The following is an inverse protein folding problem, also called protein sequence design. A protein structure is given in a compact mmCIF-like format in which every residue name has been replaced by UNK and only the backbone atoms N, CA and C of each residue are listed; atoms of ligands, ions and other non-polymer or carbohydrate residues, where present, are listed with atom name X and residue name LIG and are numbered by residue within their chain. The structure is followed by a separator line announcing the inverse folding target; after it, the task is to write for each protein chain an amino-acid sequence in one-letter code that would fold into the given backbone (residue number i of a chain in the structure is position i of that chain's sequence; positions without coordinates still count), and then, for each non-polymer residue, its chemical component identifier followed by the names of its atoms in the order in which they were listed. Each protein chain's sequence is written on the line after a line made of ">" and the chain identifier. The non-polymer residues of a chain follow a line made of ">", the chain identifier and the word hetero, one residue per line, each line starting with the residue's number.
data_IF_119587921177
#
_entry.id   IF_119587921177
#
_cell.length_a   1.000
_cell.length_b   1.000
_cell.length_c   1.000
_cell.angle_alpha   90.00
_cell.angle_beta   90.00
_cell.angle_gamma   90.00
#
_symmetry.space_group_name_H-M   'P 1'
#
loop_
_entity.id
_entity.type
_entity.pdbx_description
1 polymer ?
#
# COMPACT_ATOMS: atom_id res chain seq x y z
N UNK A 1 -16.95 -22.31 58.40
CA UNK A 1 -18.09 -23.16 58.40
C UNK A 1 -18.43 -23.65 56.89
N UNK A 2 -17.73 -24.86 56.54
CA UNK A 2 -18.46 -25.84 56.69
C UNK A 2 -19.68 -25.37 55.80
N UNK A 3 -20.18 -26.55 54.64
CA UNK A 3 -20.38 -27.73 54.43
C UNK A 3 -21.01 -28.01 53.03
N UNK A 4 -19.78 -29.25 52.20
CA UNK A 4 -20.36 -30.24 51.52
C UNK A 4 -20.97 -29.54 50.08
N UNK A 5 -21.06 -30.77 49.32
CA UNK A 5 -20.14 -32.01 48.25
C UNK A 5 -20.41 -32.46 47.61
N UNK A 6 -20.06 -32.53 46.17
CA UNK A 6 -19.99 -34.10 45.57
C UNK A 6 -21.01 -34.78 45.30
N UNK A 7 -21.32 -34.85 43.33
CA UNK A 7 -21.69 -35.86 43.10
C UNK A 7 -21.10 -35.83 41.43
N UNK A 8 -19.70 -36.60 41.16
CA UNK A 8 -20.01 -38.25 40.74
C UNK A 8 -21.09 -38.18 39.60
N UNK A 9 -20.89 -38.73 38.32
CA UNK A 9 -19.85 -40.19 37.78
C UNK A 9 -19.44 -40.03 36.43
N UNK A 10 -18.36 -41.09 36.23
CA UNK A 10 -17.26 -41.12 35.65
C UNK A 10 -18.54 -42.04 34.55
N UNK A 11 -18.25 -41.67 32.95
CA UNK A 11 -18.35 -43.29 31.80
C UNK A 11 -17.04 -43.29 31.33
N UNK A 12 -17.01 -44.61 31.22
CA UNK A 12 -15.38 -45.66 31.15
C UNK A 12 -15.94 -46.00 29.28
N UNK A 13 -15.02 -45.81 28.44
CA UNK A 13 -14.24 -46.65 27.40
C UNK A 13 -15.48 -47.60 26.64
N UNK A 14 -14.91 -47.51 25.29
CA UNK A 14 -14.55 -48.66 24.56
C UNK A 14 -14.35 -48.51 22.71
N UNK A 15 -13.19 -48.57 22.05
CA UNK A 15 -12.72 -49.20 21.04
C UNK A 15 -13.52 -49.46 19.84
N UNK A 16 -13.60 -48.51 18.89
CA UNK A 16 -13.16 -49.69 17.28
C UNK A 16 -12.49 -49.13 16.38
N UNK A 17 -11.29 -49.42 16.29
CA UNK A 17 -10.05 -49.21 15.48
C UNK A 17 -11.03 -49.93 13.79
N UNK A 18 -11.08 -48.97 12.62
CA UNK A 18 -11.03 -49.78 11.35
C UNK A 18 -10.26 -49.30 10.70
N UNK A 19 -9.00 -49.83 10.04
CA UNK A 19 -8.23 -50.17 8.78
C UNK A 19 -8.45 -50.20 8.19
N UNK A 20 -8.64 -49.62 7.12
CA UNK A 20 -9.26 -50.06 5.50
C UNK A 20 -7.77 -49.87 4.57
N UNK A 21 -6.71 -50.72 4.24
CA UNK A 21 -5.55 -51.00 3.28
C UNK A 21 -6.18 -50.81 2.22
N UNK A 22 -6.15 -50.44 0.93
CA UNK A 22 -6.39 -50.77 -0.54
C UNK A 22 -5.10 -50.34 -1.40
N UNK A 23 -4.47 -51.46 -1.12
CA UNK A 23 -3.87 -51.97 -2.20
C UNK A 23 -4.01 -52.69 -3.90
N UNK A 24 -3.81 -52.25 -4.82
CA UNK A 24 -3.33 -53.14 -5.47
C UNK A 24 -4.66 -53.12 -6.84
N UNK A 25 -4.22 -53.02 -7.75
CA UNK A 25 -4.84 -53.24 -9.18
C UNK A 25 -3.54 -52.76 -10.36
N UNK A 26 -2.61 -53.33 -10.56
CA UNK A 26 -1.60 -53.68 -11.59
C UNK A 26 -2.15 -53.78 -12.86
N UNK A 27 -2.13 -53.43 -14.17
CA UNK A 27 -2.18 -54.18 -14.89
C UNK A 27 -1.16 -53.31 -16.55
N UNK A 28 -0.32 -53.38 -17.00
CA UNK A 28 0.28 -52.22 -18.05
C UNK A 28 -0.20 -52.66 -19.78
N UNK A 29 -0.05 -51.49 -20.37
CA UNK A 29 -0.50 -51.61 -21.79
C UNK A 29 0.02 -50.59 -22.67
N UNK A 30 0.53 -50.48 -24.00
CA UNK A 30 1.71 -51.19 -24.31
C UNK A 30 2.47 -49.53 -25.44
N UNK A 31 4.01 -49.96 -25.59
CA UNK A 31 4.93 -48.68 -26.08
C UNK A 31 4.28 -48.36 -27.54
N UNK A 32 5.02 -47.59 -28.28
CA UNK A 32 5.22 -46.90 -29.35
C UNK A 32 4.33 -46.47 -29.87
N UNK A 33 4.74 -44.79 -30.11
CA UNK A 33 4.36 -43.69 -30.88
C UNK A 33 5.10 -42.93 -31.23
N UNK A 34 6.34 -42.84 -31.69
CA UNK A 34 7.19 -41.12 -32.04
C UNK A 34 6.78 -40.97 -33.59
N UNK A 35 6.59 -39.53 -33.09
CA UNK A 35 6.54 -38.79 -34.48
C UNK A 35 5.80 -37.18 -33.68
N UNK A 36 7.30 -36.26 -34.40
CA UNK A 36 8.01 -35.41 -34.78
C UNK A 36 9.11 -34.57 -34.04
N UNK A 37 10.01 -34.28 -34.16
CA UNK A 37 10.77 -33.03 -32.78
C UNK A 37 9.89 -31.95 -34.13
N UNK A 38 9.53 -31.32 -32.89
CA UNK A 38 8.59 -29.94 -32.58
C UNK A 38 9.89 -28.68 -32.09
N UNK A 39 10.25 -27.70 -33.19
CA UNK A 39 10.94 -26.57 -32.49
C UNK A 39 10.92 -26.40 -30.91
N UNK A 40 11.90 -25.72 -30.83
CA UNK A 40 12.00 -25.20 -29.56
C UNK A 40 11.30 -23.91 -29.00
N UNK A 41 10.73 -24.73 -28.22
CA UNK A 41 9.91 -23.11 -27.51
C UNK A 41 11.16 -23.12 -26.35
N UNK A 42 11.97 -22.32 -26.04
CA UNK A 42 13.15 -22.16 -24.32
C UNK A 42 11.70 -21.89 -23.48
N UNK A 43 11.18 -22.62 -22.81
CA UNK A 43 10.42 -22.36 -21.27
C UNK A 43 11.56 -21.60 -20.28
N UNK A 44 11.36 -20.90 -19.92
CA UNK A 44 12.50 -20.01 -19.25
C UNK A 44 12.53 -21.41 -17.78
N UNK A 45 13.62 -21.44 -18.14
CA UNK A 45 14.52 -22.31 -16.21
C UNK A 45 14.58 -21.12 -15.43
N UNK A 46 14.15 -21.47 -14.43
CA UNK A 46 14.25 -21.89 -13.14
C UNK A 46 13.73 -20.63 -12.13
N UNK A 47 12.62 -20.74 -11.10
CA UNK A 47 11.90 -19.44 -10.36
C UNK A 47 10.89 -19.86 -10.66
N UNK A 48 9.87 -20.20 -9.40
CA UNK A 48 8.77 -20.22 -9.41
C UNK A 48 7.80 -19.03 -10.45
N UNK A 49 6.88 -18.90 -10.87
CA UNK A 49 6.41 -17.66 -11.70
C UNK A 49 5.73 -16.70 -11.00
N UNK A 50 6.05 -16.63 -9.53
CA UNK A 50 5.90 -15.88 -8.85
C UNK A 50 6.54 -14.53 -8.73
N UNK A 51 5.79 -13.18 -8.76
CA UNK A 51 6.50 -11.79 -8.29
C UNK A 51 5.69 -11.41 -7.39
N UNK A 52 6.76 -11.11 -6.20
CA UNK A 52 6.35 -10.58 -4.94
C UNK A 52 6.25 -8.91 -4.41
N UNK A 53 5.58 -8.56 -4.38
CA UNK A 53 5.97 -6.87 -4.23
C UNK A 53 5.03 -6.58 -3.12
N UNK A 54 5.59 -5.84 -2.25
CA UNK A 54 5.46 -5.06 -1.13
C UNK A 54 5.05 -3.94 -1.13
N UNK A 55 3.33 -3.71 -0.89
CA UNK A 55 3.11 -2.58 -1.06
C UNK A 55 2.08 -1.61 -0.09
N UNK A 56 1.19 -0.24 -0.31
CA UNK A 56 1.06 0.27 0.84
C UNK A 56 -0.51 -0.18 0.57
N UNK A 57 -1.32 -0.24 2.07
CA UNK A 57 -2.91 -0.54 2.39
C UNK A 57 -3.54 0.18 1.86
N UNK A 58 -2.83 1.88 1.45
CA UNK A 58 -3.71 2.30 0.69
C UNK A 58 -3.87 2.19 -1.07
N UNK A 59 -3.04 1.66 -1.06
CA UNK A 59 -2.96 1.70 -2.50
C UNK A 59 -3.85 0.19 -2.65
N UNK A 60 -3.72 -0.51 -1.71
CA UNK A 60 -4.69 -1.81 -1.95
C UNK A 60 -6.22 -1.46 -1.57
N UNK A 61 -6.55 -0.47 -0.77
CA UNK A 61 -8.22 0.27 -0.34
C UNK A 61 -8.52 0.60 -2.30
N UNK A 62 -7.73 1.01 -2.45
CA UNK A 62 -8.49 1.50 -4.28
C UNK A 62 -8.82 0.28 -5.01
N UNK A 63 -8.64 -0.62 -4.85
CA UNK A 63 -8.62 -1.50 -5.79
C UNK A 63 -7.60 -1.80 -6.77
N UNK A 64 -6.63 -0.58 -7.33
CA UNK A 64 -6.06 -1.04 -8.16
C UNK A 64 -5.05 -1.99 -8.10
N UNK A 65 -4.70 -2.44 -7.47
CA UNK A 65 -3.74 -3.75 -7.02
C UNK A 65 -3.87 -5.49 -7.90
N UNK A 66 -5.72 -5.18 -6.99
CA UNK A 66 -6.32 -6.19 -7.76
C UNK A 66 -6.68 -5.92 -9.71
N UNK A 67 -6.91 -4.90 -10.43
CA UNK A 67 -6.66 -4.71 -11.59
C UNK A 67 -5.37 -5.48 -12.15
N UNK A 68 -4.46 -4.56 -11.66
CA UNK A 68 -3.17 -4.80 -12.09
C UNK A 68 -3.06 -6.24 -12.01
N UNK A 69 -2.81 -6.86 -11.55
CA UNK A 69 -3.13 -8.41 -11.09
C UNK A 69 -3.56 -8.63 -11.83
N UNK A 70 -4.50 -9.06 -12.26
CA UNK A 70 -6.09 -9.07 -13.45
C UNK A 70 -5.08 -9.42 -14.74
N UNK A 71 -4.96 -8.32 -14.80
CA UNK A 71 -4.41 -7.49 -16.33
C UNK A 71 -2.92 -8.24 -16.43
N UNK A 72 -1.88 -8.27 -15.72
CA UNK A 72 -0.50 -8.52 -15.67
C UNK A 72 -0.50 -10.42 -15.93
N UNK A 73 -1.28 -10.67 -14.62
CA UNK A 73 -0.88 -12.14 -14.85
C UNK A 73 -1.95 -12.82 -16.38
N UNK A 74 -2.79 -12.37 -17.08
CA UNK A 74 -3.70 -12.45 -18.22
C UNK A 74 -3.19 -12.27 -19.05
N UNK A 75 -1.89 -11.82 -19.32
CA UNK A 75 -1.16 -11.23 -20.36
C UNK A 75 0.78 -12.34 -20.55
N UNK A 76 0.67 -12.94 -19.16
CA UNK A 76 2.27 -12.94 -19.33
C UNK A 76 2.25 -14.29 -18.37
N UNK A 77 1.08 -14.68 -17.78
CA UNK A 77 1.37 -15.68 -16.91
C UNK A 77 1.86 -16.05 -15.65
N UNK A 78 2.54 -14.81 -15.44
CA UNK A 78 3.26 -14.90 -13.64
C UNK A 78 2.18 -14.54 -12.85
N UNK A 79 2.52 -15.22 -11.62
CA UNK A 79 1.63 -14.96 -10.54
C UNK A 79 2.17 -14.16 -9.72
N UNK A 80 0.95 -12.82 -9.08
CA UNK A 80 1.18 -11.51 -8.74
C UNK A 80 0.64 -11.62 -7.26
N UNK A 81 2.02 -11.46 -6.36
CA UNK A 81 1.26 -11.63 -4.56
C UNK A 81 1.88 -9.96 -4.16
N UNK A 82 0.73 -9.80 -4.16
CA UNK A 82 1.03 -8.28 -3.31
C UNK A 82 0.74 -8.68 -2.00
N UNK A 83 1.73 -7.63 -0.70
CA UNK A 83 1.83 -7.80 0.81
C UNK A 83 1.50 -5.94 1.09
N UNK A 84 0.40 -5.96 1.32
CA UNK A 84 -0.07 -4.62 1.59
C UNK A 84 -0.10 -4.39 3.22
N UNK A 85 0.83 -3.29 3.64
CA UNK A 85 1.17 -2.95 4.62
C UNK A 85 2.04 -1.61 4.99
N UNK A 86 2.06 -0.97 5.41
CA UNK A 86 2.91 0.68 5.73
C UNK A 86 3.97 0.71 4.99
N UNK A 87 4.16 2.26 4.48
CA UNK A 87 5.46 2.10 3.23
C UNK A 87 6.87 1.69 3.77
N UNK A 88 6.84 1.84 5.66
CA UNK A 88 8.18 1.97 5.98
C UNK A 88 8.31 0.22 6.69
N UNK A 89 6.91 -0.63 6.63
CA UNK A 89 7.33 -1.85 6.66
C UNK A 89 7.43 -3.13 5.41
N UNK A 90 6.95 -2.34 4.00
CA UNK A 90 7.39 -2.32 3.00
C UNK A 90 8.72 -2.41 2.47
N UNK A 91 9.45 -1.10 2.73
CA UNK A 91 10.50 -1.27 2.59
C UNK A 91 11.33 -2.23 3.31
N UNK A 92 11.27 -2.25 4.70
CA UNK A 92 11.86 -3.09 5.39
C UNK A 92 11.56 -4.81 5.29
N UNK A 93 10.87 -4.51 4.78
CA UNK A 93 10.49 -6.42 4.18
C UNK A 93 10.94 -6.59 2.35
N UNK A 94 11.60 -5.44 2.03
CA UNK A 94 12.66 -5.22 0.85
C UNK A 94 13.85 -5.33 1.39
N UNK A 95 13.94 -4.62 1.94
CA UNK A 95 15.53 -4.92 3.04
C UNK A 95 16.06 -6.16 3.57
N UNK A 96 14.79 -6.99 3.58
CA UNK A 96 15.06 -8.35 4.01
C UNK A 96 15.28 -9.41 2.83
N UNK A 97 15.12 -8.59 1.55
CA UNK A 97 14.58 -9.44 0.20
C UNK A 97 13.56 -10.90 0.09
N UNK A 98 12.51 -9.99 0.95
CA UNK A 98 11.60 -11.49 1.63
C UNK A 98 10.28 -11.14 0.10
N UNK A 99 10.74 -9.82 -0.75
CA UNK A 99 9.84 -9.22 -1.88
C UNK A 99 10.98 -9.37 -3.01
N UNK A 100 10.63 -9.39 -4.08
CA UNK A 100 11.46 -8.56 -5.39
C UNK A 100 11.17 -7.02 -5.59
N UNK A 101 10.50 -6.69 -5.41
CA UNK A 101 9.86 -5.01 -5.94
C UNK A 101 9.50 -4.45 -4.54
N UNK A 102 9.16 -3.34 -4.60
CA UNK A 102 8.27 -2.69 -3.47
C UNK A 102 7.51 -1.46 -4.39
N UNK A 103 5.98 -1.14 -4.33
CA UNK A 103 5.37 -0.24 -5.04
C UNK A 103 4.67 0.65 -3.60
N UNK A 104 5.26 1.73 -3.82
CA UNK A 104 5.07 2.86 -2.38
C UNK A 104 5.30 3.97 -2.76
N UNK A 105 4.89 5.08 -2.01
CA UNK A 105 4.73 6.68 -2.24
C UNK A 105 5.16 7.08 -0.92
N UNK A 106 6.89 7.24 -0.26
CA UNK A 106 7.21 8.09 0.22
C UNK A 106 8.41 8.42 -0.11
N UNK A 107 8.69 9.37 -0.96
CA UNK A 107 9.99 9.56 -1.64
C UNK A 107 11.31 9.80 -0.62
N UNK A 108 11.19 10.14 0.24
CA UNK A 108 12.54 9.91 1.50
C UNK A 108 12.50 8.85 1.47
N UNK A 109 12.10 8.21 2.43
CA UNK A 109 12.32 6.56 2.32
C UNK A 109 12.57 5.72 1.31
N UNK A 110 12.00 6.23 0.39
CA UNK A 110 12.34 5.44 -0.66
C UNK A 110 13.94 5.91 -1.53
N UNK A 111 14.31 7.30 -1.03
CA UNK A 111 15.87 7.68 -1.30
C UNK A 111 16.68 6.87 -0.81
N UNK A 112 16.36 6.99 1.03
CA UNK A 112 16.89 6.04 1.65
C UNK A 112 17.55 4.79 1.46
N UNK A 113 16.15 4.47 0.62
CA UNK A 113 16.59 2.72 0.36
C UNK A 113 17.20 2.60 -0.86
N UNK A 114 17.24 3.60 -1.65
CA UNK A 114 18.12 3.41 -3.14
C UNK A 114 19.63 3.68 -2.61
N UNK A 115 19.75 4.73 -1.59
CA UNK A 115 21.50 4.89 -1.52
C UNK A 115 22.13 4.01 -0.10
N UNK A 116 20.90 3.60 0.60
CA UNK A 116 21.65 2.38 1.35
C UNK A 116 21.78 1.03 0.69
N UNK A 117 21.86 1.55 -0.84
CA UNK A 117 21.92 0.19 -1.42
C UNK A 117 21.05 -1.17 -1.99
N UNK A 118 19.65 -1.05 -1.28
CA UNK A 118 18.94 -2.36 -1.26
C UNK A 118 18.15 -2.35 -2.59
N UNK A 119 17.22 -0.73 -2.67
CA UNK A 119 16.44 -0.15 -4.03
C UNK A 119 17.67 -0.29 -5.15
N UNK A 120 17.00 -0.60 -6.74
CA UNK A 120 17.49 -0.12 -7.87
C UNK A 120 16.60 0.16 -8.52
N UNK A 121 16.97 1.29 -9.85
CA UNK A 121 16.14 1.11 -10.80
C UNK A 121 14.49 1.74 -10.78
N UNK A 122 14.51 3.05 -9.62
CA UNK A 122 13.06 3.49 -9.31
C UNK A 122 12.15 3.84 -10.43
N UNK A 123 10.77 4.04 -10.82
CA UNK A 123 10.36 3.83 -11.83
C UNK A 123 8.53 4.73 -10.94
N UNK A 124 8.66 6.26 -11.39
CA UNK A 124 7.33 6.78 -11.09
C UNK A 124 6.69 6.48 -12.03
N UNK A 125 5.33 5.81 -11.56
CA UNK A 125 4.25 5.57 -12.14
C UNK A 125 3.12 6.47 -12.25
N UNK A 126 2.82 7.03 -11.20
CA UNK A 126 1.52 7.74 -11.14
C UNK A 126 1.25 8.46 -9.65
N UNK A 127 0.55 9.83 -9.45
CA UNK A 127 0.45 10.07 -8.80
C UNK A 127 -1.28 10.49 -8.01
N UNK A 128 -1.67 11.05 -6.96
CA UNK A 128 -2.77 11.34 -6.81
C UNK A 128 -2.48 12.33 -5.80
N UNK A 129 -3.30 12.78 -4.86
CA UNK A 129 -2.85 13.61 -3.69
C UNK A 129 -3.49 13.30 -2.35
N UNK A 130 -2.84 13.49 -1.43
CA UNK A 130 -3.24 13.50 -0.19
C UNK A 130 -4.67 15.09 -0.03
N UNK A 131 -5.32 14.67 1.21
CA UNK A 131 -6.58 15.57 1.28
C UNK A 131 -6.69 15.58 2.60
N UNK A 132 -6.47 17.00 3.59
CA UNK A 132 -7.09 17.11 4.78
C UNK A 132 -8.24 17.15 4.80
N UNK A 133 -9.38 15.98 5.61
CA UNK A 133 -10.93 16.07 5.79
C UNK A 133 -10.98 16.10 6.92
N UNK A 134 -11.99 16.26 7.34
CA UNK A 134 -12.76 16.93 8.34
C UNK A 134 -14.62 17.30 8.61
N UNK A 135 -14.92 17.98 9.92
CA UNK A 135 -16.44 18.04 9.76
C UNK A 135 -16.57 19.01 8.79
N UNK A 136 -18.10 19.22 8.00
CA UNK A 136 -18.32 20.11 7.67
C UNK A 136 -18.26 21.58 7.83
N UNK A 137 -18.87 21.72 9.20
CA UNK A 137 -19.12 22.82 9.85
C UNK A 137 -17.58 23.60 10.36
N UNK A 138 -15.84 23.10 9.91
CA UNK A 138 -14.91 23.13 9.98
C UNK A 138 -14.59 24.01 11.29
N UNK A 139 -14.57 23.35 12.14
CA UNK A 139 -14.33 24.22 13.83
C UNK A 139 -12.93 24.65 14.19
N UNK A 140 -12.30 24.34 13.27
CA UNK A 140 -10.32 25.01 13.24
C UNK A 140 -10.81 25.89 12.11
N UNK A 141 -11.38 26.27 11.22
CA UNK A 141 -11.39 27.62 10.44
C UNK A 141 -10.45 27.22 9.63
N UNK A 142 -9.89 26.20 8.85
CA UNK A 142 -8.55 25.48 7.86
C UNK A 142 -9.22 25.59 6.55
N UNK A 143 -10.19 26.03 6.06
CA UNK A 143 -10.74 25.82 4.89
C UNK A 143 -10.27 26.99 3.87
N UNK A 144 -9.57 27.20 2.76
CA UNK A 144 -8.93 27.87 1.97
C UNK A 144 -7.75 28.28 1.95
N UNK A 145 -6.73 27.49 3.52
CA UNK A 145 -5.65 27.58 3.87
C UNK A 145 -4.34 27.04 2.70
N UNK A 146 -3.31 26.55 3.02
CA UNK A 146 -2.14 26.36 2.34
C UNK A 146 -2.05 24.87 3.32
N UNK A 147 -1.74 23.84 2.72
CA UNK A 147 -1.69 22.56 3.84
C UNK A 147 -0.57 22.53 5.06
N UNK A 148 0.62 23.18 5.05
CA UNK A 148 1.32 24.02 5.98
C UNK A 148 0.78 25.48 7.31
N UNK A 149 -0.32 25.88 6.96
CA UNK A 149 -1.45 27.03 7.29
C UNK A 149 -2.20 26.33 8.29
N UNK A 150 -3.09 25.64 7.37
CA UNK A 150 -3.70 23.95 8.31
C UNK A 150 -3.30 23.61 8.99
N UNK A 151 -1.86 23.13 9.25
CA UNK A 151 -1.46 22.39 10.25
C UNK A 151 -0.86 22.45 10.94
N UNK A 152 -0.71 24.28 10.98
CA UNK A 152 -0.21 25.47 11.94
C UNK A 152 -1.40 25.62 12.93
N UNK A 153 -2.72 25.79 12.17
CA UNK A 153 -3.88 26.37 12.89
C UNK A 153 -4.39 25.09 13.35
N UNK A 154 -4.48 23.74 13.05
CA UNK A 154 -4.74 22.63 13.89
C UNK A 154 -4.02 22.38 14.99
N UNK A 155 -3.11 22.60 14.99
CA UNK A 155 -2.27 22.53 16.37
C UNK A 155 -2.49 23.50 17.27
N UNK A 156 -2.70 25.35 17.03
CA UNK A 156 -3.18 26.12 17.63
C UNK A 156 -4.21 26.00 18.22
N UNK A 157 -5.50 25.21 17.46
CA UNK A 157 -6.72 24.70 18.07
C UNK A 157 -6.61 24.33 18.84
N UNK A 158 -6.20 22.70 18.48
CA UNK A 158 -6.00 22.02 19.00
C UNK A 158 -5.55 21.87 20.92
N UNK A 159 -4.26 22.52 20.76
CA UNK A 159 -3.51 23.00 22.35
C UNK A 159 -3.78 24.04 22.56
N UNK A 160 -5.16 24.80 22.30
CA UNK A 160 -6.22 25.64 22.81
C UNK A 160 -7.32 25.38 23.51
N UNK A 161 -7.29 23.79 23.25
CA UNK A 161 -8.86 22.66 23.41
C UNK A 161 -10.29 23.80 22.67
N UNK A 162 -9.77 23.59 22.06
CA UNK A 162 -10.84 24.62 20.69
C UNK A 162 -11.89 23.13 20.76
N UNK A 163 -13.29 23.91 21.08
CA UNK A 163 -13.88 22.84 20.84
C UNK A 163 -14.90 22.07 19.38
N UNK A 164 -14.74 20.77 19.18
CA UNK A 164 -14.41 20.07 18.11
C UNK A 164 -13.56 20.08 17.06
N UNK A 165 -12.76 20.45 17.77
CA UNK A 165 -11.01 20.44 17.22
C UNK A 165 -10.44 19.28 17.47
N UNK A 166 -10.18 18.20 16.65
CA UNK A 166 -9.10 16.95 17.28
C UNK A 166 -8.74 16.94 15.99
N UNK A 167 -7.64 16.36 15.74
CA UNK A 167 -6.73 15.80 14.67
C UNK A 167 -6.44 13.80 14.77
N UNK A 168 -6.81 13.26 13.92
CA UNK A 168 -6.81 11.65 14.11
C UNK A 168 -5.94 10.98 13.05
N UNK A 169 -4.43 10.79 13.73
CA UNK A 169 -3.42 10.12 12.73
C UNK A 169 -3.53 9.04 12.44
N UNK A 170 -2.75 8.38 11.24
CA UNK A 170 -2.70 7.12 11.30
C UNK A 170 -1.55 6.36 12.17
N UNK A 171 -0.70 6.66 12.70
CA UNK A 171 0.05 6.93 13.73
C UNK A 171 0.78 4.79 13.11
N UNK A 172 1.40 4.82 12.49
CA UNK A 172 1.56 3.10 11.13
C UNK A 172 2.79 3.24 10.86
N UNK A 173 3.43 4.38 10.82
CA UNK A 173 4.91 4.35 9.92
C UNK A 173 4.41 3.90 8.27
N UNK A 174 2.81 4.36 8.00
CA UNK A 174 2.60 4.21 6.27
C UNK A 174 3.17 5.82 5.76
N UNK A 175 3.04 5.38 4.44
CA UNK A 175 3.37 6.53 3.52
C UNK A 175 2.30 8.07 4.13
N UNK A 176 0.96 7.55 4.01
CA UNK A 176 0.75 8.89 4.83
C UNK A 176 0.64 9.81 5.89
N UNK A 177 1.09 8.27 7.23
CA UNK A 177 2.29 8.57 8.42
C UNK A 177 3.07 9.41 8.13
N UNK A 178 3.90 9.39 7.27
CA UNK A 178 5.01 9.94 6.79
C UNK A 178 5.10 11.59 6.57
N UNK A 179 3.93 11.23 5.52
CA UNK A 179 3.54 12.76 4.82
C UNK A 179 2.69 13.57 5.85
N UNK A 180 2.47 13.36 6.82
CA UNK A 180 1.55 13.85 8.07
C UNK A 180 3.10 14.38 9.04
N UNK A 181 3.90 13.73 8.90
CA UNK A 181 4.97 14.25 9.79
C UNK A 181 6.11 15.29 9.10
N UNK A 182 5.72 15.33 7.52
CA UNK A 182 7.00 16.34 6.96
C UNK A 182 5.65 17.62 7.37
N UNK A 183 4.37 17.20 6.88
CA UNK A 183 3.69 18.24 6.82
C UNK A 183 3.38 19.38 8.59
N UNK A 184 3.73 18.74 9.58
CA UNK A 184 4.39 19.31 10.96
C UNK A 184 5.07 20.26 11.13
N UNK A 185 6.62 19.15 10.27
CA UNK A 185 7.55 19.83 10.63
C UNK A 185 8.33 21.49 9.77
N UNK A 186 7.21 20.94 8.29
CA UNK A 186 6.98 22.42 7.90
C UNK A 186 6.02 23.41 8.39
N UNK A 187 5.31 22.75 9.13
CA UNK A 187 4.27 23.75 10.13
C UNK A 187 5.51 24.24 11.57
N UNK A 188 6.42 23.55 11.18
CA UNK A 188 7.51 24.21 12.65
C UNK A 188 7.36 23.45 13.80
N UNK A 189 7.24 21.79 13.56
CA UNK A 189 7.05 21.51 15.20
C UNK A 189 7.57 20.53 14.51
N UNK A 190 8.16 19.78 16.13
CA UNK A 190 9.09 18.80 15.76
C UNK A 190 8.05 17.70 16.24
N UNK A 191 8.15 16.53 15.45
CA UNK A 191 6.75 15.28 15.64
C UNK A 191 6.97 14.68 17.05
N UNK A 192 8.22 14.22 17.06
CA UNK A 192 8.62 13.82 18.15
C UNK A 192 9.02 13.85 19.73
N UNK A 193 9.00 15.53 19.98
CA UNK A 193 8.84 16.14 21.06
C UNK A 193 7.66 16.94 21.18
N UNK A 194 6.86 17.42 20.29
CA UNK A 194 5.72 18.22 19.98
C UNK A 194 4.46 18.00 19.76
N UNK A 195 4.26 16.64 18.90
CA UNK A 195 3.32 16.43 18.41
C UNK A 195 2.38 14.94 19.16
N UNK A 196 3.20 14.15 18.91
CA UNK A 196 3.10 12.31 19.47
C UNK A 196 2.35 12.78 20.82
N UNK A 197 2.86 13.65 21.56
CA UNK A 197 2.11 13.74 22.82
C UNK A 197 1.71 15.30 23.16
N UNK A 198 1.04 15.73 21.94
CA UNK A 198 0.54 17.41 22.13
C UNK A 198 -0.98 17.27 23.05
N UNK A 199 -1.13 16.27 23.43
CA UNK A 199 -2.67 16.11 24.31
C UNK A 199 -3.33 15.40 23.69
N UNK A 200 -4.76 15.42 24.25
CA UNK A 200 -5.94 14.58 23.67
C UNK A 200 -6.44 14.75 22.52
N UNK A 201 -6.18 16.24 21.83
CA UNK A 201 -6.95 16.33 20.58
C UNK A 201 -6.03 15.62 19.68
N UNK A 202 -4.79 15.18 19.82
CA UNK A 202 -4.04 14.42 18.91
C UNK A 202 -4.32 12.98 18.91
N UNK A 203 -4.86 12.01 17.99
CA UNK A 203 -5.01 10.98 18.47
C UNK A 203 -4.80 10.09 17.56
N UNK A 204 -3.35 9.07 17.46
CA UNK A 204 -3.12 8.16 16.89
C UNK A 204 -3.56 6.84 17.03
N UNK A 205 -4.35 6.71 15.67
CA UNK A 205 -4.87 5.52 15.51
C UNK A 205 -4.70 4.19 15.31
N UNK A 206 -3.14 3.81 15.09
CA UNK A 206 -2.23 2.66 14.82
C UNK A 206 -2.96 1.35 13.40
N UNK A 207 -3.63 2.02 12.71
CA UNK A 207 -3.92 1.61 11.75
C UNK A 207 -4.22 2.12 10.19
N UNK A 208 -4.86 1.08 9.56
CA UNK A 208 -4.84 1.89 7.56
C UNK A 208 -5.96 2.87 7.62
N UNK A 209 -5.61 3.38 6.25
CA UNK A 209 -6.31 4.60 6.54
C UNK A 209 -7.98 4.35 6.16
N UNK A 210 -8.06 3.34 5.50
CA UNK A 210 -9.83 2.76 5.82
C UNK A 210 -11.03 3.29 7.50
N UNK A 211 -10.00 2.79 8.13
CA UNK A 211 -10.02 2.77 9.84
C UNK A 211 -9.98 3.66 10.31
N UNK A 212 -8.80 4.49 9.64
CA UNK A 212 -8.62 5.75 10.46
C UNK A 212 -9.50 6.89 10.12
N UNK A 213 -9.97 6.55 8.42
CA UNK A 213 -11.32 7.58 8.08
C UNK A 213 -12.38 7.60 9.31
N UNK A 214 -12.77 6.09 9.32
CA UNK A 214 -14.27 5.91 10.20
C UNK A 214 -13.81 6.30 11.57
N UNK A 215 -12.92 6.15 12.36
CA UNK A 215 -12.64 6.82 13.19
C UNK A 215 -12.32 8.30 13.63
N UNK A 216 -11.79 9.02 12.70
CA UNK A 216 -12.38 10.21 12.42
C UNK A 216 -13.34 11.19 12.12
N UNK A 217 -14.24 9.77 11.26
CA UNK A 217 -15.46 10.09 11.22
C UNK A 217 -16.48 9.92 12.59
N UNK A 218 -16.38 9.20 13.26
CA UNK A 218 -16.82 9.03 14.65
C UNK A 218 -16.69 10.18 15.92
N UNK A 219 -15.37 10.47 15.64
CA UNK A 219 -15.06 11.30 16.37
C UNK A 219 -15.59 13.40 16.23
N UNK A 220 -15.83 13.24 15.30
CA UNK A 220 -15.92 14.35 13.85
C UNK A 220 -14.47 15.22 14.00
N UNK A 221 -13.58 14.32 13.58
CA UNK A 221 -12.07 14.52 13.89
C UNK A 221 -11.82 15.10 12.28
N UNK A 222 -10.42 16.35 12.45
CA UNK A 222 -9.50 16.09 11.47
C UNK A 222 -8.25 15.13 10.55
N UNK A 223 -8.20 14.84 9.66
CA UNK A 223 -7.37 13.90 9.04
C UNK A 223 -6.17 14.02 7.76
N UNK A 224 -5.26 13.31 8.11
CA UNK A 224 -4.69 13.52 6.48
C UNK A 224 -5.09 12.15 5.58
N UNK A 225 -5.46 11.86 4.77
CA UNK A 225 -5.72 10.88 3.68
C UNK A 225 -5.40 10.80 2.03
N UNK A 226 -4.82 9.85 2.05
CA UNK A 226 -4.93 10.03 0.45
C UNK A 226 -6.45 10.28 -0.45
N UNK A 227 -6.30 10.79 -1.54
CA UNK A 227 -7.98 10.82 -1.82
C UNK A 227 -8.60 9.43 -2.36
N UNK A 228 -7.72 9.08 -2.67
CA UNK A 228 -8.27 7.32 -3.46
C UNK A 228 -9.32 6.56 -2.49
N UNK A 229 -8.52 6.58 -1.26
CA UNK A 229 -9.15 6.01 -0.32
C UNK A 229 -10.32 6.58 0.21
N UNK A 230 -9.99 8.24 0.29
CA UNK A 230 -11.39 9.03 0.70
C UNK A 230 -12.23 8.92 -0.18
N UNK A 231 -12.60 9.02 -1.32
CA UNK A 231 -13.59 8.28 -2.41
C UNK A 231 -13.88 6.73 -2.18
N UNK A 232 -13.21 6.03 -1.91
CA UNK A 232 -13.82 4.53 -1.45
C UNK A 232 -14.28 4.57 -0.20
N UNK A 233 -14.55 5.25 0.43
CA UNK A 233 -15.08 5.48 2.35
C UNK A 233 -16.46 6.72 1.93
N UNK A 234 -15.89 7.64 0.71
CA UNK A 234 -17.16 9.00 1.10
C UNK A 234 -18.67 8.37 0.96
N UNK A 235 -18.97 7.25 0.83
CA UNK A 235 -20.73 7.50 0.76
C UNK A 235 -20.71 6.63 2.61
N UNK A 236 -19.92 6.57 3.48
CA UNK A 236 -20.03 6.29 4.77
C UNK A 236 -19.36 7.39 5.77
N UNK A 237 -19.07 8.09 5.27
CA UNK A 237 -17.88 9.51 6.36
C UNK A 237 -19.47 10.78 6.01
N UNK A 238 -19.71 11.48 6.85
CA UNK A 238 -19.82 12.62 7.08
C UNK A 238 -18.87 13.55 7.08
N UNK A 239 -17.74 13.12 6.98
CA UNK A 239 -16.26 14.09 6.68
C UNK A 239 -16.52 14.65 5.66
N UNK A 240 -15.59 15.32 4.82
CA UNK A 240 -15.58 16.29 4.31
C UNK A 240 -14.04 16.58 3.55
N UNK A 241 -13.65 17.09 2.73
CA UNK A 241 -12.65 17.83 2.04
C UNK A 241 -12.51 18.88 2.11
N UNK A 242 -11.53 19.45 3.18
CA UNK A 242 -11.28 21.17 3.76
C UNK A 242 -9.84 21.49 3.26
N UNK A 243 -9.24 20.98 2.88
CA UNK A 243 -7.39 21.55 2.16
C UNK A 243 -7.85 19.81 1.51
N UNK A 244 -7.67 20.26 0.02
CA UNK A 244 -7.65 19.30 -1.37
C UNK A 244 -6.20 19.74 -2.30
N UNK A 245 -5.45 21.11 -2.04
CA UNK A 245 -4.78 21.50 -3.04
C UNK A 245 -3.68 22.01 -2.06
N UNK A 246 -2.00 21.74 -2.93
CA UNK A 246 -1.10 22.09 -2.55
C UNK A 246 -0.31 21.18 -3.01
N UNK A 247 1.40 21.62 -3.10
CA UNK A 247 2.52 21.17 -3.92
C UNK A 247 2.67 20.12 -2.65
N UNK A 248 2.69 20.55 -1.62
CA UNK A 248 2.70 19.62 -0.11
C UNK A 248 1.77 18.73 -0.35
N UNK A 249 0.51 18.07 -0.74
CA UNK A 249 -0.22 17.18 -0.73
C UNK A 249 -0.21 16.31 -1.83
N UNK A 250 0.91 16.55 -3.29
CA UNK A 250 0.86 15.82 -3.77
C UNK A 250 1.54 14.60 -3.30
N UNK A 251 1.02 12.98 -4.04
CA UNK A 251 1.16 12.08 -3.59
C UNK A 251 2.15 10.99 -4.80
N UNK A 252 2.96 10.86 -5.02
CA UNK A 252 3.63 9.94 -5.88
C UNK A 252 3.95 8.48 -5.85
N UNK A 253 3.28 7.45 -6.72
CA UNK A 253 3.73 6.74 -6.71
C UNK A 253 5.17 6.02 -7.39
N UNK A 254 5.73 5.02 -6.56
CA UNK A 254 7.24 4.67 -7.11
C UNK A 254 7.08 3.20 -7.08
N UNK A 255 7.39 2.69 -7.96
CA UNK A 255 8.39 1.01 -8.64
C UNK A 255 9.33 0.99 -8.41
N UNK A 256 10.29 -0.30 -7.21
CA UNK A 256 11.65 -0.18 -7.05
C UNK A 256 12.02 -1.63 -6.75
N UNK A 257 12.88 -2.02 -7.51
CA UNK A 257 13.32 -3.26 -7.55
C UNK A 257 14.44 -3.79 -6.35
N UNK A 258 13.81 -4.82 -5.98
CA UNK A 258 15.02 -4.88 -4.77
C UNK A 258 16.47 -5.37 -5.70
N UNK A 259 17.48 -4.89 -5.03
CA UNK A 259 18.91 -4.88 -5.53
C UNK A 259 19.20 -6.67 -5.45
N UNK A 260 19.80 -7.41 -6.51
CA UNK A 260 20.25 -8.54 -6.56
C UNK A 260 21.57 -8.75 -5.83
N UNK A 261 22.09 -8.04 -6.04
CA UNK A 261 23.88 -7.85 -5.50
C UNK A 261 23.86 -8.14 -3.79
N UNK A 262 22.38 -7.24 -3.12
CA UNK A 262 22.71 -7.51 -1.41
C UNK A 262 21.45 -8.78 -1.30
N UNK A 263 20.66 -9.47 -2.66
CA UNK A 263 19.87 -10.52 -2.23
C UNK A 263 19.78 -11.27 -3.39
N UNK A 264 20.61 -12.01 -3.74
CA UNK A 264 21.23 -12.99 -5.18
C UNK A 264 19.65 -13.56 -5.26
N UNK A 265 18.46 -14.11 -4.11
CA UNK A 265 17.57 -15.44 -4.26
C UNK A 265 16.39 -14.40 -5.11
N UNK A 266 16.15 -12.98 -5.29
CA UNK A 266 14.84 -12.00 -5.69
C UNK A 266 14.92 -12.29 -7.16
N UNK A 267 13.51 -12.10 -7.47
CA UNK A 267 13.01 -12.54 -8.96
C UNK A 267 13.15 -11.13 -9.50
N UNK A 268 14.59 -10.87 -10.02
CA UNK A 268 14.97 -9.17 -10.18
C UNK A 268 14.29 -9.20 -11.94
N UNK A 269 14.59 -10.74 -12.75
CA UNK A 269 13.78 -9.97 -14.03
C UNK A 269 12.67 -10.14 -14.36
N UNK A 270 11.83 -10.30 -13.03
CA UNK A 270 10.20 -10.62 -12.92
C UNK A 270 10.00 -9.30 -12.82
N UNK A 271 10.97 -8.44 -11.21
CA UNK A 271 10.48 -7.22 -11.01
C UNK A 271 11.01 -6.11 -12.15
N UNK A 272 11.96 -6.42 -13.18
CA UNK A 272 12.61 -5.87 -14.25
C UNK A 272 11.23 -5.69 -15.25
N UNK A 273 10.30 -6.61 -15.63
CA UNK A 273 9.68 -7.13 -16.31
C UNK A 273 8.52 -6.01 -16.34
N UNK A 274 8.13 -6.16 -14.80
CA UNK A 274 6.51 -5.53 -14.12
C UNK A 274 7.07 -4.27 -13.86
N UNK A 275 7.90 -3.34 -13.99
CA UNK A 275 8.27 -2.22 -13.79
C UNK A 275 8.21 -1.70 -15.24
N UNK A 276 9.30 -2.60 -15.83
CA UNK A 276 8.94 -1.67 -17.59
C UNK A 276 6.94 -2.07 -18.17
N UNK A 277 6.96 -3.10 -17.68
CA UNK A 277 4.80 -2.68 -17.79
C UNK A 277 3.84 -1.87 -17.40
N UNK A 278 4.66 -1.29 -16.07
CA UNK A 278 3.73 -0.18 -14.94
C UNK A 278 4.20 1.18 -16.10
N UNK A 279 5.52 1.33 -16.84
CA UNK A 279 5.10 2.17 -17.72
C UNK A 279 5.44 2.41 -19.04
N UNK A 280 4.63 1.36 -19.63
CA UNK A 280 4.43 1.24 -20.62
C UNK A 280 3.15 2.51 -20.93
N UNK A 281 2.12 2.00 -22.22
CA UNK A 281 1.20 3.28 -22.68
C UNK A 281 0.14 2.58 -22.11
N UNK A 282 0.28 0.88 -22.02
CA UNK A 282 -1.06 0.10 -21.67
C UNK A 282 -1.44 0.23 -20.47
N UNK A 283 -0.45 -0.06 -19.32
CA UNK A 283 -0.64 0.22 -18.02
C UNK A 283 -0.62 1.85 -17.38
N UNK A 284 -0.49 2.86 -18.30
CA UNK A 284 -0.56 3.95 -18.03
C UNK A 284 -1.96 4.08 -18.11
N UNK A 285 -2.25 4.13 -19.23
CA UNK A 285 -4.31 4.04 -19.57
C UNK A 285 -4.69 3.18 -18.65
N UNK A 286 -4.55 2.22 -18.38
CA UNK A 286 -5.23 1.44 -17.69
C UNK A 286 -5.13 2.44 -15.96
N UNK A 287 -4.25 2.51 -15.09
CA UNK A 287 -4.04 3.16 -14.22
C UNK A 287 -5.17 4.95 -14.17
N UNK A 288 -5.06 5.54 -15.47
CA UNK A 288 -5.36 6.91 -15.93
C UNK A 288 -6.85 6.84 -15.99
N UNK A 289 -7.28 5.45 -16.33
CA UNK A 289 -8.62 5.61 -16.02
C UNK A 289 -9.23 4.52 -15.05
N UNK A 290 -8.67 4.13 -14.14
CA UNK A 290 -9.01 3.20 -12.88
C UNK A 290 -9.85 4.47 -11.53
N UNK A 291 -11.24 3.48 -11.67
CA UNK A 291 -11.95 4.33 -11.01
C UNK A 291 -13.25 5.36 -11.51
N UNK A 292 -12.86 5.85 -12.72
CA UNK A 292 -13.67 6.86 -13.40
C UNK A 292 -15.15 6.35 -13.75
N UNK A 293 -15.22 5.23 -14.15
CA UNK A 293 -16.69 4.70 -13.92
C UNK A 293 -17.88 4.68 -12.72
N UNK A 294 -16.81 4.53 -11.32
CA UNK A 294 -16.93 4.28 -10.11
C UNK A 294 -17.54 6.00 -9.52
N UNK A 295 -16.55 6.21 -9.24
CA UNK A 295 -16.03 7.91 -8.76
C UNK A 295 -16.02 9.43 -9.76
N UNK A 296 -16.42 8.69 -10.95
CA UNK A 296 -17.17 9.98 -11.95
C UNK A 296 -15.53 10.88 -12.05
N UNK A 297 -14.52 10.15 -11.40
CA UNK A 297 -13.14 10.98 -12.18
C UNK A 297 -11.66 10.05 -11.71
N UNK A 298 -10.91 9.86 -12.57
CA UNK A 298 -9.71 8.98 -11.97
C UNK A 298 -9.32 8.79 -10.72
N UNK A 299 -9.22 7.36 -10.25
CA UNK A 299 -8.33 8.06 -8.78
C UNK A 299 -6.90 8.42 -9.10
N UNK A 300 -6.04 8.29 -10.09
CA UNK A 300 -4.62 8.10 -10.36
C UNK A 300 -4.57 9.08 -11.56
N UNK A 301 -3.17 9.95 -11.47
CA UNK A 301 -3.18 10.50 -12.78
C UNK A 301 -1.46 9.98 -13.52
N UNK A 302 -1.61 9.06 -14.61
CA UNK A 302 0.10 8.33 -14.60
C UNK A 302 0.93 9.50 -14.99
N UNK A 303 2.64 9.36 -14.89
CA UNK A 303 3.43 10.30 -14.82
C UNK A 303 4.09 9.58 -16.64
N UNK A 304 4.11 11.13 -17.04
CA UNK A 304 4.78 10.93 -18.37
C UNK A 304 5.85 11.96 -18.70
N UNK A 305 7.42 11.41 -19.46
CA UNK A 305 7.64 12.52 -19.49
C UNK A 305 7.75 13.58 -20.46
N UNK A 306 8.11 14.75 -20.37
CA UNK A 306 8.91 15.64 -19.92
C UNK A 306 8.57 15.62 -17.83
N UNK A 307 7.03 16.15 -17.98
CA UNK A 307 6.44 16.23 -16.86
C UNK A 307 7.14 15.72 -15.41
N UNK A 308 7.32 14.32 -15.31
CA UNK A 308 8.18 13.28 -14.01
C UNK A 308 9.36 14.12 -13.83
N UNK A 309 10.04 14.39 -14.96
CA UNK A 309 11.38 14.37 -14.67
C UNK A 309 11.50 16.34 -14.34
N UNK A 310 10.48 16.96 -14.18
CA UNK A 310 10.68 18.20 -13.82
C UNK A 310 10.12 18.01 -12.20
N UNK A 311 9.98 19.42 -11.17
CA UNK A 311 9.33 19.49 -10.08
C UNK A 311 7.71 19.55 -10.31
N UNK A 312 7.18 18.88 -9.41
CA UNK A 312 7.43 18.53 -8.22
C UNK A 312 8.01 17.14 -8.58
N UNK A 313 7.94 16.41 -9.59
CA UNK A 313 8.30 14.77 -9.52
C UNK A 313 9.80 14.24 -9.16
N UNK A 314 10.12 15.10 -9.94
CA UNK A 314 11.46 14.87 -10.03
C UNK A 314 12.64 13.60 -10.26
N UNK A 315 11.85 12.96 -10.74
CA UNK A 315 12.01 11.43 -11.20
C UNK A 315 11.87 10.53 -12.56
N UNK A 316 11.91 9.10 -12.71
CA UNK A 316 12.38 8.84 -14.04
C UNK A 316 10.98 8.03 -14.19
N UNK A 317 10.16 7.81 -15.26
CA UNK A 317 8.92 7.63 -15.53
C UNK A 317 8.35 7.10 -17.06
N UNK A 318 9.66 7.08 -17.71
CA UNK A 318 9.50 6.48 -19.22
C UNK A 318 10.55 5.79 -19.72
N UNK A 319 11.55 5.88 -19.16
CA UNK A 319 13.38 4.85 -19.46
C UNK A 319 12.66 3.35 -19.17
N UNK A 320 12.85 2.66 -20.25
CA UNK A 320 12.81 0.79 -19.37
C UNK A 320 13.86 0.65 -18.78
N UNK A 321 14.31 -0.51 -17.72
CA UNK A 321 14.91 -0.49 -16.94
C UNK A 321 15.11 -2.16 -17.41
N UNK A 322 16.77 -2.51 -17.12
CA UNK A 322 17.67 -3.60 -17.10
C UNK A 322 17.86 -4.10 -16.13
N UNK A 323 18.47 -5.49 -15.91
CA UNK A 323 18.82 -6.31 -14.42
C UNK A 323 20.06 -6.27 -14.30
#
# INVERSE_FOLDING_TARGET
>A
MKTNATLLTAGIITILLILALCAGCTSPAPGGNETPAGTATTAPAGGGNILRIATTTSLENTGLLAELERVYESETGVDLQFIAQGTGQSIDTARRGDVDLVLVHAPDLEQQFIDDGFGINPRCIAYNYFIIVGPESDPAGIANMTPVEAFRTLYAAGTNETAGVAFVSRGDNSGTHNQEKVLWEEAGYDYDTEIIDAGAWYVEAGKGMGDTLILANEQQAYTLSDEGTYLSFADRLDLVPIVAEGAELLNRYSAIAVNPAMHPDVNAQGATDFINWLISDEAKELIGNFGTEEFGKPLFTPLYAPECTEPPFNCTCAEPITT
#
